data_IF_165843600869
#
_entry.id   IF_165843600869
#
_cell.length_a   1.000
_cell.length_b   1.000
_cell.length_c   1.000
_cell.angle_alpha   90.00
_cell.angle_beta   90.00
_cell.angle_gamma   90.00
#
_symmetry.space_group_name_H-M   'P 1'
#
loop_
_entity.id
_entity.type
_entity.pdbx_description
1 polymer ?
#
# COMPACT_ATOMS: atom_id res chain seq x y z
N UNK A 1 -15.03 -4.74 -14.53
CA UNK A 1 -15.91 -4.96 -13.48
C UNK A 1 -15.30 -5.04 -12.35
N UNK A 2 -14.21 -6.45 -12.68
CA UNK A 2 -13.70 -6.51 -11.06
C UNK A 2 -12.59 -5.76 -10.54
N UNK A 3 -11.83 -4.73 -11.68
CA UNK A 3 -11.02 -4.22 -10.82
C UNK A 3 -11.55 -2.68 -10.15
N UNK A 4 -12.35 -2.12 -10.83
CA UNK A 4 -13.24 -0.94 -10.35
C UNK A 4 -13.80 -0.89 -9.14
N UNK A 5 -14.02 -2.47 -8.42
CA UNK A 5 -14.56 -2.80 -7.68
C UNK A 5 -13.52 -2.85 -5.92
N UNK A 6 -12.06 -3.13 -6.50
CA UNK A 6 -11.12 -3.50 -5.89
C UNK A 6 -9.91 -1.96 -5.77
N UNK A 7 -10.29 -1.58 -6.33
CA UNK A 7 -9.30 -0.14 -6.32
C UNK A 7 -9.27 0.32 -5.51
N UNK A 8 -10.71 0.60 -4.19
CA UNK A 8 -10.43 1.03 -2.87
C UNK A 8 -9.83 0.34 -2.55
N UNK A 9 -10.21 -1.06 -2.62
CA UNK A 9 -9.53 -1.73 -1.19
C UNK A 9 -8.21 -1.88 -1.22
N UNK A 10 -7.25 -1.82 -2.73
CA UNK A 10 -6.21 -1.55 -3.34
C UNK A 10 -5.42 -0.56 -2.58
N UNK A 11 -6.08 0.34 -2.80
CA UNK A 11 -5.44 1.96 -2.26
C UNK A 11 -5.21 2.20 -0.49
N UNK A 12 -6.26 1.35 -0.17
CA UNK A 12 -6.14 1.22 1.04
C UNK A 12 -5.27 0.40 1.67
N UNK A 13 -5.16 -1.12 1.20
CA UNK A 13 -3.97 -2.21 1.53
C UNK A 13 -2.67 -1.15 1.01
N UNK A 14 -2.43 -0.43 0.15
CA UNK A 14 -1.18 0.01 0.05
C UNK A 14 -0.78 1.13 0.93
N UNK A 15 -1.84 2.11 1.20
CA UNK A 15 -1.26 2.69 2.21
C UNK A 15 -1.08 2.06 3.65
N UNK A 16 -2.04 1.37 4.27
CA UNK A 16 -1.48 0.89 4.87
C UNK A 16 -0.60 0.02 5.54
N UNK A 17 -0.21 -0.65 4.25
CA UNK A 17 1.11 -1.43 4.46
C UNK A 17 2.45 -0.42 3.96
N UNK A 18 2.46 0.74 3.16
CA UNK A 18 3.63 1.60 3.05
C UNK A 18 4.22 2.28 4.09
N UNK A 19 3.77 2.26 5.16
CA UNK A 19 4.77 2.33 6.21
C UNK A 19 5.39 1.07 7.09
N UNK A 20 5.46 0.05 6.52
CA UNK A 20 6.02 -0.76 6.61
C UNK A 20 7.21 -1.03 6.40
N UNK A 21 8.22 -1.92 7.07
CA UNK A 21 9.51 -1.80 7.39
C UNK A 21 9.72 -3.76 6.58
N UNK A 22 8.89 -4.39 6.58
CA UNK A 22 9.04 -5.61 5.75
C UNK A 22 8.78 -5.36 4.61
N UNK A 23 10.41 -6.21 3.88
CA UNK A 23 10.38 -6.34 2.53
C UNK A 23 9.69 -6.98 2.25
N UNK A 24 9.00 -8.00 2.62
CA UNK A 24 8.24 -8.91 1.96
C UNK A 24 6.48 -8.34 2.24
N UNK A 25 6.26 -7.35 2.64
CA UNK A 25 5.27 -6.42 2.31
C UNK A 25 5.45 -5.59 1.34
N UNK A 26 6.78 -4.94 1.56
CA UNK A 26 6.78 -4.05 -0.03
C UNK A 26 7.35 -4.41 -1.26
N UNK A 27 7.95 -5.88 -1.65
CA UNK A 27 7.44 -6.86 -2.52
C UNK A 27 6.31 -7.58 -2.96
N UNK A 28 5.18 -7.61 -1.96
CA UNK A 28 3.90 -8.06 -2.31
C UNK A 28 3.31 -6.53 -2.39
N UNK A 29 3.12 -5.84 -1.97
CA UNK A 29 2.35 -4.36 -2.67
C UNK A 29 2.94 -4.12 -3.76
N UNK A 30 4.19 -4.61 -4.59
CA UNK A 30 5.07 -3.88 -5.42
C UNK A 30 3.80 -4.68 -6.92
N UNK A 31 4.06 -6.31 -6.78
CA UNK A 31 3.44 -7.17 -7.14
C UNK A 31 1.98 -6.87 -7.31
N UNK A 32 1.40 -7.03 -6.43
CA UNK A 32 -0.40 -6.81 -6.30
C UNK A 32 -0.71 -5.37 -7.36
N UNK A 33 0.21 -4.31 -6.68
CA UNK A 33 -0.06 -3.45 -7.91
C UNK A 33 0.43 -3.01 -9.43
N UNK A 34 1.10 -3.90 -9.48
CA UNK A 34 1.61 -4.17 -10.90
C UNK A 34 0.70 -5.29 -11.72
N UNK A 35 0.80 -6.18 -11.15
CA UNK A 35 -0.30 -7.12 -11.91
C UNK A 35 -1.64 -6.70 -11.93
N UNK A 36 -2.23 -5.53 -11.23
CA UNK A 36 -3.86 -5.35 -11.53
C UNK A 36 -3.31 -3.97 -12.92
N UNK A 37 -2.61 -2.56 -12.51
CA UNK A 37 -1.76 -1.93 -13.48
C UNK A 37 -1.91 -2.76 -15.15
N UNK A 38 -1.38 -3.67 -15.07
CA UNK A 38 -0.94 -4.62 -16.17
C UNK A 38 -2.42 -5.05 -16.40
N UNK A 39 -3.11 -5.55 -15.95
CA UNK A 39 -4.69 -6.13 -16.22
C UNK A 39 -5.16 -5.05 -16.57
N UNK A 40 -5.42 -4.18 -16.68
CA UNK A 40 -5.79 -2.55 -17.01
C UNK A 40 -5.41 -2.60 -18.14
N UNK A 41 -4.45 -2.48 -18.28
CA UNK A 41 -3.93 -2.31 -19.48
C UNK A 41 -4.05 -3.15 -20.77
N UNK A 42 -3.84 -4.24 -20.19
CA UNK A 42 -4.32 -5.58 -21.50
C UNK A 42 -5.53 -6.17 -21.74
N UNK A 43 -6.67 -5.44 -20.65
CA UNK A 43 -7.65 -5.76 -20.47
C UNK A 43 -8.69 -4.86 -21.52
N UNK A 44 -9.17 -5.65 -23.15
CA UNK A 44 -9.72 -4.52 -23.83
C UNK A 44 -11.24 -4.00 -23.66
N UNK A 45 -11.71 -4.91 -22.60
CA UNK A 45 -12.99 -4.43 -22.06
C UNK A 45 -13.21 -2.94 -21.46
N UNK A 46 -11.74 -2.17 -21.55
CA UNK A 46 -11.77 -1.21 -20.90
C UNK A 46 -11.44 0.40 -21.86
N UNK A 47 -11.62 -0.32 -23.12
CA UNK A 47 -11.86 1.18 -24.01
C UNK A 47 -10.90 2.39 -23.64
N UNK A 48 -9.88 2.23 -23.49
CA UNK A 48 -9.18 3.13 -22.95
C UNK A 48 -8.60 4.45 -23.88
N UNK A 49 -8.67 5.34 -23.43
CA UNK A 49 -8.66 6.54 -24.50
C UNK A 49 -6.78 6.28 -24.72
N UNK A 50 -6.26 7.15 -25.81
CA UNK A 50 -5.08 6.93 -25.87
C UNK A 50 -4.08 7.89 -25.15
N UNK A 51 -4.46 8.79 -24.89
CA UNK A 51 -4.03 9.69 -23.77
C UNK A 51 -4.05 8.87 -22.34
N UNK A 52 -5.23 7.72 -21.55
CA UNK A 52 -4.72 7.16 -20.81
C UNK A 52 -4.18 5.96 -20.84
N UNK A 53 -3.83 4.92 -21.88
CA UNK A 53 -3.04 4.25 -22.75
C UNK A 53 -1.62 4.71 -22.28
N UNK A 54 -1.28 5.91 -22.93
CA UNK A 54 -0.02 6.64 -22.49
C UNK A 54 0.55 6.65 -21.69
N UNK A 55 -0.22 7.17 -21.02
CA UNK A 55 -0.32 7.32 -19.18
C UNK A 55 0.13 6.34 -18.29
N UNK A 56 -0.55 5.24 -18.30
CA UNK A 56 -0.69 4.13 -18.11
C UNK A 56 0.75 2.93 -18.22
N UNK A 57 1.17 3.61 -19.71
CA UNK A 57 2.49 2.95 -20.02
C UNK A 57 3.79 3.66 -19.45
N UNK A 58 3.49 4.96 -19.05
CA UNK A 58 4.46 5.70 -18.20
C UNK A 58 4.62 5.07 -17.31
N UNK A 59 3.49 5.03 -16.39
CA UNK A 59 3.27 4.56 -15.06
C UNK A 59 3.91 2.82 -14.91
N UNK A 60 3.77 2.31 -15.54
CA UNK A 60 4.22 0.86 -15.44
C UNK A 60 5.46 0.50 -16.28
N UNK A 61 6.24 1.30 -17.09
CA UNK A 61 7.66 1.64 -17.38
C UNK A 61 8.38 2.04 -15.65
N UNK A 62 8.21 2.70 -15.74
CA UNK A 62 8.47 3.55 -14.22
C UNK A 62 8.62 2.67 -13.13
N UNK A 63 7.08 1.89 -12.87
CA UNK A 63 7.91 1.31 -12.11
C UNK A 63 8.69 -0.54 -12.30
N UNK A 64 8.58 -0.79 -13.46
CA UNK A 64 9.80 -1.53 -13.83
C UNK A 64 10.75 -1.13 -14.03
N UNK A 65 11.08 0.07 -13.50
CA UNK A 65 12.62 0.69 -13.33
C UNK A 65 13.23 0.56 -12.82
N UNK A 66 14.69 -0.30 -13.08
CA UNK A 66 15.54 -0.44 -11.90
C UNK A 66 15.79 0.26 -11.17
N UNK A 67 15.81 1.44 -10.60
CA UNK A 67 15.80 2.17 -9.63
C UNK A 67 14.49 1.88 -8.58
N UNK A 68 13.44 1.35 -9.40
CA UNK A 68 11.96 1.50 -8.39
C UNK A 68 12.04 0.10 -8.01
N UNK A 69 12.76 -1.18 -8.77
CA UNK A 69 12.61 -2.32 -8.52
C UNK A 69 13.94 -2.06 -7.29
N UNK A 70 14.66 -1.75 -7.58
CA UNK A 70 16.29 -1.53 -6.37
C UNK A 70 15.60 -1.65 -5.08
N UNK A 71 14.54 -0.40 -5.04
CA UNK A 71 13.82 0.42 -3.94
C UNK A 71 13.02 -0.58 -3.13
N UNK A 72 11.97 -1.42 -3.89
CA UNK A 72 11.38 -2.27 -3.16
C UNK A 72 11.77 -3.49 -2.87
N UNK A 73 13.53 -3.83 -3.03
CA UNK A 73 14.27 -4.85 -2.91
C UNK A 73 14.02 -6.31 -3.50
N UNK A 74 13.46 -5.48 -4.36
CA UNK A 74 12.88 -6.39 -6.25
C UNK A 74 13.77 -6.57 -7.27
N UNK A 75 15.18 -7.24 -6.82
CA UNK A 75 16.16 -7.17 -7.90
C UNK A 75 16.16 -8.27 -8.85
N UNK A 76 15.71 -7.79 -10.15
CA UNK A 76 15.99 -8.87 -11.16
C UNK A 76 14.88 -9.94 -10.85
N UNK A 77 13.92 -10.15 -10.99
CA UNK A 77 13.22 -10.87 -10.98
C UNK A 77 12.00 -10.74 -12.40
N UNK A 78 11.86 -11.98 -13.03
CA UNK A 78 11.47 -12.13 -14.48
C UNK A 78 9.68 -11.84 -14.29
N UNK A 79 9.47 -11.97 -13.24
CA UNK A 79 7.79 -11.95 -13.34
C UNK A 79 7.60 -11.92 -11.63
N UNK A 80 5.82 -11.13 -11.24
CA UNK A 80 5.63 -10.77 -9.98
C UNK A 80 5.37 -12.38 -9.44
N UNK A 81 5.64 -13.27 -10.01
CA UNK A 81 5.55 -15.01 -9.43
C UNK A 81 6.78 -14.99 -8.63
N UNK A 82 7.61 -14.53 -9.17
CA UNK A 82 9.19 -14.61 -8.96
C UNK A 82 9.59 -13.77 -7.83
N UNK A 83 9.16 -12.50 -8.01
CA UNK A 83 8.87 -11.30 -6.67
C UNK A 83 8.11 -12.12 -5.29
N UNK A 84 6.86 -12.87 -5.28
CA UNK A 84 6.00 -13.48 -4.62
C UNK A 84 6.72 -14.67 -4.00
N UNK A 85 7.65 -15.33 -5.11
CA UNK A 85 8.23 -16.22 -3.93
C UNK A 85 9.84 -15.78 -3.54
N UNK A 86 9.95 -14.63 -3.96
CA UNK A 86 11.38 -14.23 -3.53
C UNK A 86 11.05 -13.70 -2.08
N UNK A 87 9.88 -12.92 -1.76
CA UNK A 87 9.71 -12.49 -0.56
C UNK A 87 9.32 -13.17 0.40
N UNK A 88 8.32 -14.56 -0.02
CA UNK A 88 7.89 -15.55 0.88
C UNK A 88 9.58 -16.13 1.53
N UNK A 89 10.70 -16.60 0.41
CA UNK A 89 11.55 -16.99 1.32
C UNK A 89 12.37 -16.02 2.05
N UNK A 90 12.55 -14.86 2.10
CA UNK A 90 12.96 -13.80 2.93
C UNK A 90 12.21 -13.52 3.76
N UNK A 91 10.93 -13.32 4.21
CA UNK A 91 9.82 -13.93 5.37
C UNK A 91 10.50 -14.92 6.33
N UNK A 92 10.91 -16.33 5.71
CA UNK A 92 11.14 -17.12 6.29
C UNK A 92 12.42 -17.15 7.01
N UNK A 93 13.62 -16.51 6.32
CA UNK A 93 14.89 -16.34 6.80
C UNK A 93 14.86 -14.66 7.73
N UNK A 94 13.84 -13.83 7.63
CA UNK A 94 13.74 -13.41 8.60
C UNK A 94 13.21 -13.72 9.66
N UNK A 95 12.40 -15.17 9.70
CA UNK A 95 11.59 -15.46 10.78
C UNK A 95 12.81 -16.29 11.37
N UNK A 96 13.50 -16.86 11.17
CA UNK A 96 14.72 -17.76 11.32
C UNK A 96 15.62 -16.68 11.76
N UNK A 97 15.95 -15.35 11.40
CA UNK A 97 17.00 -14.91 12.31
C UNK A 97 16.47 -14.10 13.34
N UNK A 98 14.68 -13.85 13.77
CA UNK A 98 14.68 -13.24 14.49
C UNK A 98 14.24 -14.29 16.16
N UNK A 99 14.33 -15.82 15.77
CA UNK A 99 14.27 -16.88 16.44
C UNK A 99 15.58 -17.09 17.17
N UNK A 100 16.36 -16.70 16.15
CA UNK A 100 18.21 -16.47 16.28
C UNK A 100 18.78 -15.09 17.49
N UNK A 101 18.30 -14.18 16.76
CA UNK A 101 18.35 -12.79 17.28
C UNK A 101 18.13 -12.68 18.78
N UNK A 102 16.88 -13.66 19.58
CA UNK A 102 16.08 -13.43 21.14
C UNK A 102 17.32 -13.66 21.97
N UNK A 103 18.81 -13.71 21.51
CA UNK A 103 20.04 -14.59 22.52
C UNK A 103 20.76 -13.51 22.01
N UNK A 104 21.04 -12.34 21.83
CA UNK A 104 22.47 -11.39 21.49
C UNK A 104 21.96 -9.86 21.57
N UNK A 105 22.39 -9.13 22.25
CA UNK A 105 22.57 -7.39 22.52
C UNK A 105 22.90 -6.96 21.22
N UNK A 106 22.63 -5.69 20.94
CA UNK A 106 23.20 -4.30 20.75
C UNK A 106 24.10 -4.58 19.47
N UNK A 107 23.91 -4.25 18.37
CA UNK A 107 24.72 -3.04 17.70
C UNK A 107 23.94 -3.00 15.84
N UNK A 108 22.74 -2.29 16.09
CA UNK A 108 22.35 -1.46 14.61
C UNK A 108 23.20 -0.30 14.63
N UNK A 109 23.99 -0.26 13.15
CA UNK A 109 24.70 0.87 13.04
C UNK A 109 23.68 2.09 12.23
N UNK A 110 24.06 3.06 12.11
CA UNK A 110 24.27 4.77 11.52
C UNK A 110 23.59 4.32 10.15
N UNK A 111 23.62 2.97 9.62
CA UNK A 111 23.42 3.11 7.84
C UNK A 111 21.98 2.57 7.83
N UNK A 112 21.41 2.24 8.74
CA UNK A 112 19.70 1.91 8.73
C UNK A 112 19.13 3.52 8.69
N UNK A 113 19.20 4.07 9.49
CA UNK A 113 18.66 5.33 9.38
C UNK A 113 18.45 6.02 8.07
N UNK A 114 19.75 6.38 7.38
CA UNK A 114 19.73 6.64 5.97
C UNK A 114 18.93 6.06 5.11
N UNK A 115 19.06 4.63 4.82
CA UNK A 115 18.15 3.78 4.37
C UNK A 115 16.66 3.47 4.63
N UNK A 116 16.22 4.35 5.80
CA UNK A 116 14.84 4.25 6.28
C UNK A 116 14.12 5.46 6.05
N UNK A 117 14.73 6.95 5.51
CA UNK A 117 14.51 7.54 5.09
C UNK A 117 14.31 7.74 3.59
N UNK A 118 15.27 7.43 3.18
CA UNK A 118 15.27 6.96 1.21
C UNK A 118 13.73 6.31 0.59
N UNK A 119 13.67 5.36 2.20
CA UNK A 119 12.42 4.14 1.83
C UNK A 119 11.01 4.78 1.93
N UNK A 120 10.87 5.99 2.71
CA UNK A 120 9.56 6.70 3.20
C UNK A 120 9.62 7.90 1.99
N UNK A 121 10.68 8.53 1.42
CA UNK A 121 10.61 9.05 0.52
C UNK A 121 10.06 8.87 -0.78
N UNK A 122 10.57 7.66 -0.84
CA UNK A 122 10.26 6.76 -2.02
C UNK A 122 9.16 6.16 -2.13
N UNK A 123 8.46 5.62 -1.01
CA UNK A 123 6.74 5.12 -0.84
C UNK A 123 5.66 6.27 -0.93
N UNK A 124 6.21 7.55 -0.92
CA UNK A 124 5.49 8.49 -0.73
C UNK A 124 5.07 8.71 -2.52
N UNK A 125 6.57 9.08 -3.07
CA UNK A 125 6.28 9.08 -4.50
C UNK A 125 5.60 8.07 -5.39
N UNK A 126 5.76 6.76 -4.61
CA UNK A 126 4.58 5.56 -5.79
C UNK A 126 3.60 5.73 -4.86
N UNK A 127 2.91 6.06 -3.77
CA UNK A 127 1.57 6.55 -3.58
C UNK A 127 1.19 7.56 -4.16
N UNK A 128 2.06 8.38 -4.46
CA UNK A 128 1.60 9.91 -5.37
C UNK A 128 1.36 9.44 -6.84
N UNK A 129 2.10 8.66 -7.17
CA UNK A 129 1.90 8.12 -8.86
C UNK A 129 1.11 7.47 -8.95
N UNK A 130 0.60 6.39 -7.79
CA UNK A 130 -0.71 5.69 -7.70
C UNK A 130 -1.85 6.24 -7.60
N UNK A 131 -1.70 7.07 -6.92
CA UNK A 131 -3.32 8.01 -6.90
C UNK A 131 -3.31 9.11 -7.72
N UNK A 132 -2.47 9.58 -8.87
CA UNK A 132 -2.43 9.71 -10.04
C UNK A 132 -2.79 9.01 -10.73
N UNK A 133 -2.48 7.86 -10.95
CA UNK A 133 -2.80 6.79 -11.81
C UNK A 133 -4.18 6.38 -11.95
N UNK A 134 -4.61 6.13 -10.62
CA UNK A 134 -5.79 5.62 -10.26
C UNK A 134 -7.22 6.68 -10.69
N UNK A 135 -6.34 8.29 -10.23
CA UNK A 135 -7.59 9.36 -10.76
C UNK A 135 -7.49 9.13 -12.11
N UNK A 136 -6.38 9.05 -12.72
CA UNK A 136 -6.74 9.05 -14.65
C UNK A 136 -7.67 7.58 -15.56
N UNK A 137 -7.30 6.90 -14.78
CA UNK A 137 -7.89 5.40 -15.21
C UNK A 137 -8.97 6.10 -14.70
N UNK A 138 -9.86 6.33 -13.62
CA UNK A 138 -11.46 6.47 -13.32
C UNK A 138 -12.15 7.52 -13.67
N UNK A 139 -11.32 8.59 -14.38
CA UNK A 139 -11.66 9.33 -15.12
C UNK A 139 -12.22 9.32 -16.69
N UNK A 140 -11.27 8.31 -16.58
CA UNK A 140 -11.16 7.12 -18.31
C UNK A 140 -12.03 6.24 -18.66
N UNK A 141 -12.62 5.63 -17.13
CA UNK A 141 -13.65 4.72 -17.23
C UNK A 141 -15.14 5.34 -17.60
N UNK A 142 -16.11 5.39 -18.23
CA UNK A 142 -17.27 5.78 -18.42
C UNK A 142 -18.07 5.59 -17.02
N UNK A 143 -18.16 6.22 -16.09
CA UNK A 143 -18.93 5.95 -14.68
C UNK A 143 -18.78 6.67 -13.78
N UNK A 144 -20.09 6.89 -13.44
CA UNK A 144 -20.20 8.24 -12.16
C UNK A 144 -19.45 7.71 -10.71
N UNK A 145 -18.97 7.39 -10.49
CA UNK A 145 -17.81 6.58 -9.46
C UNK A 145 -16.82 7.55 -8.89
N UNK A 146 -17.02 8.04 -7.59
CA UNK A 146 -16.17 8.66 -6.83
C UNK A 146 -15.39 7.49 -6.11
N UNK A 147 -14.74 7.29 -6.78
CA UNK A 147 -13.49 6.20 -6.35
C UNK A 147 -12.65 6.72 -4.63
N UNK A 148 -12.50 8.18 -4.98
CA UNK A 148 -12.16 8.71 -3.25
C UNK A 148 -13.36 8.68 -2.25
N UNK A 149 -14.32 8.26 -2.69
CA UNK A 149 -15.86 8.50 -1.66
C UNK A 149 -15.55 7.06 -1.21
N UNK A 150 -15.23 6.22 -2.15
CA UNK A 150 -15.03 4.59 -2.11
C UNK A 150 -13.78 3.87 -1.17
N UNK A 151 -13.06 4.61 -1.70
CA UNK A 151 -11.89 4.39 -0.82
C UNK A 151 -11.57 4.85 0.96
N UNK A 152 -12.25 6.20 0.89
CA UNK A 152 -12.68 6.79 2.12
C UNK A 152 -13.59 6.04 3.11
N UNK A 153 -14.72 4.99 2.88
CA UNK A 153 -15.65 4.42 2.95
C UNK A 153 -14.88 3.05 3.64
N UNK A 154 -14.05 2.90 2.59
CA UNK A 154 -13.19 1.61 2.85
C UNK A 154 -11.98 1.63 4.03
N UNK A 155 -11.38 3.19 4.23
CA UNK A 155 -10.70 3.21 5.33
C UNK A 155 -11.37 3.67 6.59
N UNK A 156 -12.62 3.94 6.48
CA UNK A 156 -13.70 3.89 7.68
C UNK A 156 -14.29 3.13 8.39
N UNK A 157 -14.19 1.63 7.04
CA UNK A 157 -14.54 0.88 7.87
C UNK A 157 -13.50 0.15 8.64
N UNK A 158 -12.36 -0.40 7.72
CA UNK A 158 -11.30 -0.72 8.43
C UNK A 158 -10.73 -0.39 9.45
N UNK A 159 -10.91 1.32 9.89
CA UNK A 159 -10.21 1.94 11.08
C UNK A 159 -11.33 1.96 12.12
N UNK A 160 -12.73 1.17 12.00
CA UNK A 160 -13.49 0.71 12.83
C UNK A 160 -13.71 -0.92 13.50
N UNK A 161 -13.49 -1.69 12.59
CA UNK A 161 -13.44 -3.24 12.29
C UNK A 161 -11.70 -4.12 12.25
N UNK A 162 -10.89 -3.54 11.79
CA UNK A 162 -10.00 -4.28 11.50
C UNK A 162 -8.51 -4.15 12.89
N UNK A 163 -8.58 -4.89 13.48
CA UNK A 163 -7.44 -4.85 14.89
C UNK A 163 -5.94 -4.51 14.60
N UNK A 164 -5.32 -4.96 13.51
CA UNK A 164 -4.36 -5.20 12.92
C UNK A 164 -3.50 -4.14 12.23
N UNK A 165 -4.55 -3.15 11.83
CA UNK A 165 -4.35 -1.82 10.60
C UNK A 165 -5.03 -0.70 11.68
N UNK A 166 -5.69 -0.66 12.61
CA UNK A 166 -6.78 -0.19 12.62
C UNK A 166 -5.99 1.53 12.70
N UNK A 167 -5.11 1.52 13.43
CA UNK A 167 -4.91 2.73 13.64
C UNK A 167 -4.12 3.64 12.22
N UNK A 168 -3.68 2.48 12.13
CA UNK A 168 -3.02 2.88 10.26
C UNK A 168 -4.31 3.41 9.31
N UNK A 169 -5.49 2.89 9.28
CA UNK A 169 -6.52 3.05 8.73
C UNK A 169 -7.41 4.30 9.12
N UNK A 170 -7.47 4.23 10.61
CA UNK A 170 -8.03 5.76 10.97
C UNK A 170 -7.24 6.82 10.81
N UNK A 171 -6.09 6.76 10.48
CA UNK A 171 -5.14 8.17 9.67
C UNK A 171 -5.13 8.04 8.70
N UNK A 172 -5.57 7.30 8.02
CA UNK A 172 -6.00 7.12 6.39
C UNK A 172 -7.08 7.71 5.89
N UNK A 173 -7.99 7.54 6.77
CA UNK A 173 -9.64 7.76 7.02
C UNK A 173 -9.83 9.62 7.21
N UNK A 174 -8.85 9.60 8.45
CA UNK A 174 -8.82 10.95 8.61
C UNK A 174 -8.44 12.11 7.83
N UNK A 175 -7.39 11.47 6.62
CA UNK A 175 -6.97 12.41 5.87
C UNK A 175 -7.68 12.54 4.70
N UNK A 176 -8.92 11.64 4.20
CA UNK A 176 -9.32 11.78 3.16
C UNK A 176 -11.30 12.10 3.54
N UNK A 177 -11.34 12.42 4.87
CA UNK A 177 -12.43 12.68 6.04
C UNK A 177 -12.60 14.47 5.56
N UNK A 178 -13.54 14.93 4.60
CA UNK A 178 -13.77 16.18 4.57
C UNK A 178 -14.67 16.81 5.46
N UNK A 179 -15.64 15.58 6.69
CA UNK A 179 -16.44 16.20 7.38
C UNK A 179 -16.50 14.74 8.33
N UNK A 180 -16.58 14.91 9.97
CA UNK A 180 -16.86 13.61 10.61
C UNK A 180 -18.16 13.47 11.66
N UNK A 181 -18.92 12.46 11.61
CA UNK A 181 -19.82 12.30 12.62
C UNK A 181 -19.50 12.24 14.17
N UNK A 182 -20.72 12.32 14.73
CA UNK A 182 -20.56 12.75 16.21
C UNK A 182 -19.92 10.97 16.63
N UNK A 183 -20.78 10.18 15.73
CA UNK A 183 -20.54 8.34 16.00
C UNK A 183 -19.17 8.48 15.66
N UNK A 184 -18.66 8.79 14.48
CA UNK A 184 -17.04 8.53 14.32
C UNK A 184 -15.98 9.39 15.35
N UNK A 185 -16.80 10.28 15.90
CA UNK A 185 -15.61 10.65 16.99
C UNK A 185 -15.98 9.90 18.49
N UNK A 186 -16.83 9.43 18.65
CA UNK A 186 -17.33 8.58 19.67
C UNK A 186 -16.52 7.37 19.77
N UNK A 187 -16.47 6.87 18.54
CA UNK A 187 -15.66 5.48 18.30
C UNK A 187 -14.00 5.52 18.07
N UNK A 188 -14.01 6.73 17.96
CA UNK A 188 -12.56 7.09 17.97
C UNK A 188 -11.94 7.54 19.65
N UNK A 189 -12.82 8.21 20.42
CA UNK A 189 -12.63 8.14 21.54
C UNK A 189 -12.42 6.53 22.78
N UNK A 190 -13.50 5.69 21.96
CA UNK A 190 -13.31 4.56 22.98
C UNK A 190 -12.14 3.35 22.01
N UNK A 191 -11.66 3.79 20.58
CA UNK A 191 -10.01 3.41 20.43
C UNK A 191 -9.11 3.90 21.46
N UNK A 192 -9.38 5.16 21.36
CA UNK A 192 -8.24 5.42 22.27
C UNK A 192 -8.25 4.97 23.50
N UNK A 193 -9.29 5.02 24.37
CA UNK A 193 -9.34 4.66 25.54
C UNK A 193 -9.31 3.04 25.73
N UNK A 194 -9.39 2.46 24.93
CA UNK A 194 -9.29 0.89 25.02
C UNK A 194 -7.84 0.61 24.64
N UNK A 195 -7.05 1.50 24.00
CA UNK A 195 -5.39 1.37 23.48
C UNK A 195 -4.92 2.03 25.11
N UNK A 196 -5.06 2.66 25.71
CA UNK A 196 -4.65 3.14 27.34
C UNK A 196 -4.70 2.04 28.18
N UNK A 197 -5.54 1.41 28.25
CA UNK A 197 -6.11 0.36 29.26
C UNK A 197 -5.56 -0.28 28.72
N UNK A 198 -4.91 -1.37 27.76
CA UNK A 198 -4.60 -2.17 27.20
C UNK A 198 -2.18 -2.21 27.56
N UNK A 199 -2.21 -1.03 27.65
CA UNK A 199 -0.73 -0.18 27.67
C UNK A 199 -0.65 -0.57 29.35
N UNK A 200 -1.63 -0.46 30.27
CA UNK A 200 -1.47 -0.63 31.74
C UNK A 200 -1.39 -1.95 32.19
N UNK A 201 -1.74 -3.31 31.58
CA UNK A 201 -1.51 -4.19 32.18
C UNK A 201 -0.62 -5.20 31.44
#
# INVERSE_FOLDING_TARGET
MLVDSQLPNIMHIVTCLAADESNFIRCSIFAIVSNIFHGIAANPVYNLSEDLRRSLTLFLRQLSSEETMRLFNVIELESAQEVVNSALRMQMIENADRIAHDSSDDKKSIDDDQNMHTSLSNIHQLLTLLIAMVTDVEKGLEGERDWLVAWRNTARKWAFTASNVQIRSLIAFSCLANSISDNDIKAVVSILVQVQTSIFQ
#
